data_IF_005977772430
#
_entry.id   IF_005977772430
#
_cell.length_a   1.000
_cell.length_b   1.000
_cell.length_c   1.000
_cell.angle_alpha   90.00
_cell.angle_beta   90.00
_cell.angle_gamma   90.00
#
_symmetry.space_group_name_H-M   'P 1'
#
loop_
_entity.id
_entity.type
_entity.pdbx_description
1 polymer ?
#
# COMPACT_ATOMS: atom_id res chain seq x y z
N UNK A 1 21.07 11.15 -1.05
CA UNK A 1 21.10 10.55 -2.38
C UNK A 1 19.86 11.44 -3.10
N UNK A 2 20.29 11.82 -4.59
CA UNK A 2 18.92 12.35 -5.21
C UNK A 2 18.55 11.27 -6.17
N UNK A 3 17.04 11.01 -5.82
CA UNK A 3 16.67 10.19 -6.78
C UNK A 3 17.21 10.33 -8.24
N UNK A 4 16.82 8.74 -8.96
CA UNK A 4 17.24 8.77 -10.14
C UNK A 4 16.52 10.27 -11.20
N UNK A 5 15.34 10.83 -11.29
CA UNK A 5 14.39 11.12 -11.55
C UNK A 5 14.74 12.54 -11.01
N UNK A 6 15.12 13.00 -10.06
CA UNK A 6 14.58 14.40 -9.27
C UNK A 6 13.42 14.68 -8.82
N UNK A 7 12.11 13.82 -8.83
CA UNK A 7 11.09 13.64 -8.55
C UNK A 7 10.65 13.33 -6.95
N UNK A 8 10.07 13.57 -6.00
CA UNK A 8 10.02 13.42 -5.39
C UNK A 8 9.23 11.57 -5.35
N UNK A 9 9.58 10.58 -4.03
CA UNK A 9 9.38 9.18 -4.79
C UNK A 9 7.87 8.95 -3.48
N UNK A 10 6.69 8.22 -4.56
CA UNK A 10 5.60 7.71 -3.77
C UNK A 10 6.17 6.19 -3.72
N UNK A 11 5.64 5.59 -2.93
CA UNK A 11 5.63 4.04 -2.56
C UNK A 11 4.12 3.66 -2.22
N UNK A 12 3.36 2.56 -3.37
CA UNK A 12 2.57 1.94 -3.36
C UNK A 12 2.58 0.15 -3.10
N UNK A 13 1.88 0.24 -2.23
CA UNK A 13 1.39 -1.11 -2.03
C UNK A 13 0.48 -1.51 -2.57
N UNK A 14 0.39 -2.56 -2.83
CA UNK A 14 -0.91 -3.35 -3.77
C UNK A 14 -1.24 -3.21 -5.21
N UNK A 15 -0.06 -2.30 -5.71
CA UNK A 15 0.33 -1.92 -6.33
C UNK A 15 -0.52 -2.52 -7.77
N UNK A 16 -0.20 -3.56 -7.97
CA UNK A 16 -0.70 -4.81 -8.83
C UNK A 16 -2.23 -5.38 -8.98
N UNK A 17 -3.09 -4.48 -8.00
CA UNK A 17 -4.21 -4.80 -7.54
C UNK A 17 -5.14 -3.08 -8.40
N UNK A 18 -6.50 -3.86 -8.37
CA UNK A 18 -7.37 -2.78 -9.08
C UNK A 18 -6.90 -1.50 -9.29
N UNK A 19 -7.35 -1.07 -7.55
CA UNK A 19 -6.99 0.45 -7.30
C UNK A 19 -5.31 0.66 -7.50
N UNK A 20 -4.58 -0.21 -7.11
CA UNK A 20 -2.96 0.28 -6.83
C UNK A 20 -2.22 0.52 -8.64
N UNK A 21 -2.84 -0.32 -9.80
CA UNK A 21 -2.91 0.05 -10.72
C UNK A 21 -3.19 1.65 -11.30
N UNK A 22 -4.39 1.73 -11.01
CA UNK A 22 -4.37 3.13 -11.00
C UNK A 22 -4.12 4.23 -10.61
N UNK A 23 -3.83 3.87 -9.26
CA UNK A 23 -2.90 4.94 -8.55
C UNK A 23 -1.15 5.24 -8.65
N UNK A 24 -1.12 4.28 -9.34
CA UNK A 24 0.49 3.97 -9.43
C UNK A 24 0.54 4.98 -11.10
N UNK A 25 -0.49 5.20 -11.56
CA UNK A 25 -0.65 5.53 -13.23
C UNK A 25 -1.08 6.76 -13.06
N UNK A 26 -1.80 7.15 -12.03
CA UNK A 26 -2.05 8.67 -12.16
C UNK A 26 -1.16 9.44 -11.14
N UNK A 27 -0.05 8.83 -10.93
CA UNK A 27 1.26 9.90 -10.30
C UNK A 27 2.41 9.58 -10.89
N UNK A 28 2.58 8.85 -11.79
CA UNK A 28 3.95 8.73 -12.44
C UNK A 28 4.74 9.74 -13.35
N UNK A 29 3.50 10.94 -13.51
CA UNK A 29 3.96 12.31 -14.71
C UNK A 29 4.60 12.69 -13.60
N UNK A 30 4.22 12.86 -12.08
CA UNK A 30 4.90 14.14 -11.46
C UNK A 30 5.66 13.47 -10.05
N UNK A 31 5.31 12.47 -9.76
CA UNK A 31 6.32 11.32 -8.90
C UNK A 31 7.32 10.46 -9.60
N UNK A 32 8.21 9.81 -8.60
CA UNK A 32 9.08 8.63 -9.26
C UNK A 32 8.21 8.01 -8.24
N UNK A 33 7.12 6.92 -8.99
CA UNK A 33 6.29 5.70 -8.33
C UNK A 33 6.79 4.80 -8.19
N UNK A 34 7.28 3.50 -7.35
CA UNK A 34 7.74 2.50 -6.94
C UNK A 34 6.36 1.66 -6.20
N UNK A 35 5.96 0.79 -7.25
CA UNK A 35 4.68 -0.56 -6.98
C UNK A 35 5.65 -1.61 -5.87
N UNK A 36 5.05 -1.85 -4.82
CA UNK A 36 5.48 -3.40 -4.08
C UNK A 36 3.70 -3.95 -4.14
N UNK A 37 4.46 -5.32 -4.93
CA UNK A 37 3.24 -6.27 -4.51
C UNK A 37 3.42 -8.14 -4.36
N UNK A 38 3.21 -8.76 -4.43
CA UNK A 38 3.54 -9.88 -4.32
C UNK A 38 3.86 -10.63 -5.89
N UNK A 39 3.58 -9.73 -6.84
CA UNK A 39 3.42 -10.11 -7.95
C UNK A 39 3.27 -8.92 -8.74
N UNK A 40 4.33 -8.91 -10.41
CA UNK A 40 3.80 -7.82 -11.02
C UNK A 40 3.07 -7.66 -11.64
N UNK A 41 2.35 -6.46 -11.92
CA UNK A 41 1.43 -5.64 -12.54
C UNK A 41 1.58 -6.48 -14.32
N UNK A 42 0.70 -7.21 -14.91
CA UNK A 42 0.70 -7.39 -16.35
C UNK A 42 1.35 -6.62 -17.01
N UNK A 43 0.33 -5.17 -16.65
CA UNK A 43 1.41 -3.88 -17.59
C UNK A 43 1.54 -2.96 -16.74
N UNK A 44 2.93 -2.39 -17.37
CA UNK A 44 3.49 -1.89 -16.64
C UNK A 44 3.88 -0.07 -16.89
N UNK A 45 3.63 0.52 -15.86
CA UNK A 45 3.53 2.35 -16.48
C UNK A 45 4.91 2.62 -16.98
N UNK A 46 5.04 3.34 -17.56
CA UNK A 46 6.28 3.63 -17.96
C UNK A 46 7.22 4.66 -17.31
N UNK A 47 8.04 4.59 -16.85
CA UNK A 47 8.67 5.80 -15.72
C UNK A 47 8.61 4.92 -14.23
N UNK A 48 7.95 4.11 -14.18
CA UNK A 48 7.75 3.58 -12.81
C UNK A 48 8.14 2.29 -12.21
N UNK A 49 8.94 2.17 -11.42
CA UNK A 49 9.49 0.98 -10.90
C UNK A 49 8.31 -0.27 -10.34
N UNK A 50 9.34 -1.78 -9.75
CA UNK A 50 8.67 -2.29 -8.75
C UNK A 50 9.37 -3.27 -8.53
N UNK A 51 8.67 -3.41 -6.93
CA UNK A 51 9.93 -4.65 -6.24
C UNK A 51 8.83 -5.69 -5.76
N UNK A 52 9.18 -7.02 -5.90
CA UNK A 52 8.12 -8.02 -5.66
C UNK A 52 8.72 -7.69 -3.69
N UNK A 53 6.71 -8.07 -2.93
CA UNK A 53 7.15 -8.17 -1.59
C UNK A 53 6.04 -8.93 -1.39
N UNK A 54 6.23 -9.55 -0.25
CA UNK A 54 5.11 -10.60 0.56
C UNK A 54 4.91 -10.03 1.31
N UNK A 55 4.44 -9.55 1.90
CA UNK A 55 3.72 -8.19 3.25
C UNK A 55 3.75 -9.76 4.38
N UNK A 56 3.27 -10.74 4.00
CA UNK A 56 3.04 -11.56 5.00
C UNK A 56 4.76 -12.71 5.84
N UNK A 57 5.81 -11.82 5.02
CA UNK A 57 6.35 -13.05 5.41
C UNK A 57 8.34 -11.47 5.98
N UNK A 58 8.78 -11.68 7.24
CA UNK A 58 9.47 -10.35 7.71
C UNK A 58 10.44 -10.30 6.26
N UNK A 59 11.54 -11.54 6.26
CA UNK A 59 12.62 -11.31 4.92
C UNK A 59 12.03 -10.54 3.85
N UNK A 60 10.94 -10.69 3.62
CA UNK A 60 10.56 -10.27 2.11
C UNK A 60 10.53 -8.94 2.15
N UNK A 61 9.43 -8.30 3.46
CA UNK A 61 9.15 -7.00 3.51
C UNK A 61 10.94 -5.85 3.65
N UNK A 62 11.66 -6.70 4.61
CA UNK A 62 13.52 -6.33 5.03
C UNK A 62 13.73 -5.99 3.59
N UNK A 63 13.90 -7.16 2.50
CA UNK A 63 14.74 -7.05 1.41
C UNK A 63 14.40 -6.07 0.71
N UNK A 64 12.71 -5.84 0.32
CA UNK A 64 12.33 -5.19 -0.46
C UNK A 64 12.54 -3.63 -0.14
N UNK A 65 12.69 -3.14 1.27
CA UNK A 65 12.36 -1.81 1.46
C UNK A 65 14.48 -1.65 1.43
N UNK A 66 15.22 -2.53 1.73
CA UNK A 66 16.35 -2.36 1.32
C UNK A 66 16.81 -2.25 -0.24
N UNK A 67 16.28 -3.12 -1.18
CA UNK A 67 16.50 -2.55 -2.58
C UNK A 67 15.49 -1.29 -3.07
N UNK A 68 14.29 -1.03 -2.04
CA UNK A 68 13.87 0.37 -2.19
C UNK A 68 14.79 1.54 -1.88
N UNK A 69 15.24 1.45 -0.96
CA UNK A 69 16.19 2.32 -0.23
C UNK A 69 17.41 2.62 -1.60
N UNK A 70 17.75 1.36 -1.49
CA UNK A 70 19.57 1.15 -2.58
C UNK A 70 19.39 2.14 -3.97
N UNK A 71 17.87 1.95 -4.74
CA UNK A 71 17.86 2.18 -5.75
C UNK A 71 17.10 3.43 -5.69
N UNK A 72 16.37 4.28 -4.56
CA UNK A 72 15.66 5.55 -4.75
C UNK A 72 15.59 6.30 -3.42
N UNK A 73 16.56 5.89 -2.62
CA UNK A 73 16.92 6.42 -1.52
C UNK A 73 15.95 5.83 0.16
N UNK A 74 16.01 6.99 1.13
CA UNK A 74 15.18 6.64 1.94
C UNK A 74 14.20 7.67 2.66
N UNK A 75 13.55 8.56 1.63
CA UNK A 75 13.05 9.68 1.30
C UNK A 75 11.71 9.73 0.61
N UNK A 76 10.24 9.57 1.22
CA UNK A 76 8.99 9.30 1.09
C UNK A 76 8.18 10.87 0.95
N UNK A 77 7.85 10.96 -0.28
CA UNK A 77 6.40 11.67 -0.15
C UNK A 77 5.50 11.37 0.44
N UNK A 78 5.30 9.99 -0.23
CA UNK A 78 4.07 9.26 0.77
C UNK A 78 4.16 7.93 0.68
N UNK A 79 3.74 7.33 1.11
CA UNK A 79 3.54 5.44 1.21
C UNK A 79 2.29 5.71 1.02
N UNK A 80 1.26 5.15 0.14
CA UNK A 80 0.26 4.78 -0.47
C UNK A 80 0.13 3.25 0.11
N UNK A 81 -0.66 2.96 1.56
CA UNK A 81 -0.96 1.35 1.47
C UNK A 81 -2.02 0.76 0.88
N UNK A 82 -1.95 0.08 0.08
CA UNK A 82 -3.40 -0.23 -0.61
C UNK A 82 -3.64 -2.06 -0.10
N UNK A 83 -2.30 -2.34 0.12
CA UNK A 83 -2.21 -4.08 -0.16
C UNK A 83 -3.21 -4.84 1.51
N UNK A 84 -4.09 -5.28 1.31
CA UNK A 84 -4.97 -5.77 1.92
C UNK A 84 -5.60 -7.38 1.23
N UNK A 85 -6.14 -8.17 2.08
CA UNK A 85 -6.43 -9.22 1.71
C UNK A 85 -8.62 -8.99 1.97
N UNK A 86 -8.60 -9.38 0.70
CA UNK A 86 -10.50 -8.93 0.35
C UNK A 86 -10.58 -10.36 -0.31
N UNK A 87 -12.15 -11.03 0.23
CA UNK A 87 -12.76 -12.01 -0.09
C UNK A 87 -14.03 -11.82 -0.09
N UNK A 88 -14.81 -12.00 -1.52
CA UNK A 88 -16.58 -11.73 -1.61
C UNK A 88 -17.34 -12.81 -0.80
N UNK A 89 -16.36 -14.02 -1.05
CA UNK A 89 -17.24 -15.06 -0.58
C UNK A 89 -17.71 -15.25 0.71
N UNK A 90 -16.60 -13.98 2.10
CA UNK A 90 -17.28 -14.23 3.07
C UNK A 90 -17.03 -15.17 3.66
N UNK A 91 -16.33 -16.05 3.16
CA UNK A 91 -15.06 -17.07 4.62
C UNK A 91 -14.45 -16.44 5.30
N UNK A 92 -14.26 -17.10 6.33
CA UNK A 92 -13.17 -16.56 7.21
C UNK A 92 -11.98 -17.62 6.61
N UNK A 93 -11.25 -16.35 6.65
CA UNK A 93 -9.35 -16.70 6.58
C UNK A 93 -8.67 -16.04 7.05
N UNK A 94 -7.51 -16.53 7.77
CA UNK A 94 -6.06 -16.50 8.04
C UNK A 94 -5.94 -15.12 7.74
N UNK A 95 -5.79 -15.01 6.38
CA UNK A 95 -5.08 -14.44 5.27
C UNK A 95 -5.46 -12.50 5.86
N UNK A 96 -6.79 -12.34 6.21
CA UNK A 96 -7.08 -10.96 7.30
C UNK A 96 -6.32 -10.55 7.99
N UNK A 97 -5.67 -11.21 8.82
CA UNK A 97 -4.89 -11.14 10.18
C UNK A 97 -3.33 -11.12 9.88
N UNK A 98 -3.04 -12.18 9.09
CA UNK A 98 -1.48 -12.38 8.15
C UNK A 98 -1.17 -11.40 7.54
N UNK A 99 -2.06 -11.23 6.43
CA UNK A 99 -1.67 -9.60 5.41
C UNK A 99 -2.30 -8.62 5.96
N UNK A 100 -3.59 -8.24 6.29
CA UNK A 100 -3.73 -7.24 6.34
C UNK A 100 -3.60 -6.31 7.74
N UNK A 101 -3.44 -7.26 8.58
CA UNK A 101 -3.25 -6.71 10.09
C UNK A 101 -1.66 -7.27 10.23
N UNK A 102 -1.10 -7.91 10.65
CA UNK A 102 0.49 -8.56 10.40
C UNK A 102 1.05 -8.00 9.49
N UNK A 103 0.95 -7.84 8.16
CA UNK A 103 1.71 -7.16 6.82
C UNK A 103 1.77 -5.94 6.88
N UNK A 104 0.73 -5.52 7.72
CA UNK A 104 0.50 -3.84 7.28
C UNK A 104 1.54 -3.32 9.04
N UNK A 105 1.62 -3.83 9.85
CA UNK A 105 2.34 -4.16 11.08
C UNK A 105 4.11 -4.20 10.52
N UNK A 106 4.23 -4.97 9.94
CA UNK A 106 5.51 -5.37 9.35
C UNK A 106 6.25 -4.26 8.55
N UNK A 107 5.28 -4.04 7.86
CA UNK A 107 5.91 -2.78 6.68
C UNK A 107 5.84 -0.98 7.48
N UNK A 108 5.08 -1.18 8.73
CA UNK A 108 5.21 0.10 9.30
C UNK A 108 6.66 -0.11 9.93
N UNK A 109 6.76 -1.15 11.15
CA UNK A 109 8.10 -1.60 11.55
C UNK A 109 8.96 -1.02 11.04
N UNK A 110 9.13 -1.84 9.35
CA UNK A 110 10.53 -1.39 8.51
C UNK A 110 10.60 0.04 7.95
N UNK A 111 9.55 1.04 8.31
CA UNK A 111 9.43 2.02 7.79
C UNK A 111 10.05 2.92 8.37
N UNK A 112 10.41 2.82 9.84
CA UNK A 112 10.71 3.59 11.10
C UNK A 112 11.87 3.89 10.25
N UNK A 113 12.64 3.27 9.24
CA UNK A 113 14.15 3.77 9.38
C UNK A 113 13.89 4.58 7.90
N UNK A 114 12.76 4.96 7.59
CA UNK A 114 12.83 5.70 6.51
C UNK A 114 11.88 7.22 7.05
N UNK A 115 12.63 8.18 5.71
CA UNK A 115 11.59 9.41 6.28
C UNK A 115 10.36 9.95 4.90
N UNK A 116 8.88 9.37 5.98
CA UNK A 116 8.00 9.33 5.26
C UNK A 116 7.25 10.62 6.03
N UNK A 117 7.01 11.66 4.54
CA UNK A 117 6.24 12.62 4.83
C UNK A 117 4.54 12.49 5.22
N UNK A 118 3.97 11.52 4.37
CA UNK A 118 2.65 11.23 4.21
C UNK A 118 2.53 9.51 4.27
N UNK A 119 1.80 8.69 5.17
CA UNK A 119 1.08 7.68 5.00
C UNK A 119 -0.37 7.61 4.67
N UNK A 120 -0.50 7.30 3.59
CA UNK A 120 -2.50 6.98 2.61
C UNK A 120 -2.56 5.42 3.44
N UNK A 121 -3.28 5.60 4.13
CA UNK A 121 -3.67 4.05 4.35
C UNK A 121 -5.21 3.34 4.18
N UNK A 122 -6.16 2.73 2.99
CA UNK A 122 -7.03 2.81 2.78
C UNK A 122 -7.72 2.07 3.42
N UNK A 123 -9.07 2.61 4.70
CA UNK A 123 -9.85 1.69 5.10
C UNK A 123 -10.78 1.36 4.78
N UNK A 124 -12.19 0.70 5.43
CA UNK A 124 -13.21 0.41 5.06
C UNK A 124 -14.46 0.79 5.65
N UNK A 125 -15.56 0.80 4.77
CA UNK A 125 -16.59 1.27 5.84
C UNK A 125 -17.27 0.23 6.44
N UNK A 126 -16.98 -1.35 6.61
CA UNK A 126 -16.81 -2.06 7.44
C UNK A 126 -16.41 -1.87 8.79
N UNK A 127 -15.69 -1.09 8.88
CA UNK A 127 -15.14 -0.31 10.40
C UNK A 127 -16.41 0.51 11.40
N UNK A 128 -17.61 0.66 10.53
CA UNK A 128 -18.16 1.22 10.99
C UNK A 128 -19.75 0.65 11.48
N UNK A 129 -20.30 0.88 12.49
CA UNK A 129 -22.03 -0.21 13.09
C UNK A 129 -22.64 -0.11 11.38
N UNK A 130 -23.35 -1.29 11.55
CA UNK A 130 -24.77 -1.09 10.62
C UNK A 130 -25.31 0.10 10.57
N UNK A 131 -26.02 0.58 9.47
CA UNK A 131 -27.45 1.35 10.30
C UNK A 131 -28.43 -0.04 10.71
N UNK A 132 -28.95 0.40 11.75
CA UNK A 132 -29.86 -0.14 12.44
C UNK A 132 -31.29 -0.18 12.04
N UNK A 133 -31.73 0.93 11.16
CA UNK A 133 -32.83 1.60 10.90
C UNK A 133 -32.90 1.52 8.94
N UNK A 134 -34.08 0.95 9.07
CA UNK A 134 -34.54 1.01 7.39
C UNK A 134 -34.02 2.72 6.69
N UNK A 135 -33.59 2.63 5.47
CA UNK A 135 -33.31 3.92 4.86
C UNK A 135 -32.18 5.17 5.63
N UNK A 136 -31.56 4.52 6.48
CA UNK A 136 -30.41 5.52 7.16
C UNK A 136 -29.18 4.65 6.74
N UNK A 137 -28.45 5.86 6.48
CA UNK A 137 -26.90 5.97 5.56
C UNK A 137 -26.01 5.98 6.09
N UNK A 138 -24.88 5.65 6.55
CA UNK A 138 -23.67 5.47 6.98
C UNK A 138 -22.89 6.90 6.56
N UNK A 139 -22.51 7.38 7.40
CA UNK A 139 -21.88 9.17 7.71
C UNK A 139 -20.36 9.00 8.12
N UNK A 140 -19.81 9.76 7.83
CA UNK A 140 -18.37 10.29 8.68
C UNK A 140 -18.52 10.11 10.13
N UNK A 141 -19.70 10.56 10.37
CA UNK A 141 -19.93 10.69 11.86
C UNK A 141 -20.86 9.13 12.71
N UNK A 142 -20.96 8.71 11.81
CA UNK A 142 -21.41 7.39 11.90
C UNK A 142 -20.56 6.68 12.75
N UNK A 143 -21.10 5.28 14.43
CA UNK A 143 -19.84 4.84 14.54
C UNK A 143 -19.13 3.98 14.77
N UNK A 144 -18.76 3.80 15.13
CA UNK A 144 -17.61 2.42 15.21
C UNK A 144 -17.65 1.44 15.96
#
# INVERSE_FOLDING_TARGET
>A
METKSGKPVILVTGSAGLIGTRVVKAFSSDFEVVGLDLKRPEKTVAGTDFIECDLTKDESVVQALDTLRDNHGHQFASVIHLAAYYDFSGQPSDMYRKLTVEGTFRLLKTLKDFETEQFVFSSTILVMEPAREEGKRLTESSPF
#
